data_IF_949929303423
#
_entry.id   IF_949929303423
#
_cell.length_a   1.000
_cell.length_b   1.000
_cell.length_c   1.000
_cell.angle_alpha   90.00
_cell.angle_beta   90.00
_cell.angle_gamma   90.00
#
_symmetry.space_group_name_H-M   'P 1'
#
loop_
_entity.id
_entity.type
_entity.pdbx_description
1 polymer ?
#
# COMPACT_ATOMS: atom_id res chain seq x y z
N UNK A 1 -21.17 3.54 21.90
CA UNK A 1 -20.11 3.66 21.19
C UNK A 1 -19.32 2.27 22.64
N UNK A 2 -19.21 0.72 22.06
CA UNK A 2 -18.43 -0.26 22.53
C UNK A 2 -17.24 0.17 22.47
N UNK A 3 -16.50 0.66 23.74
CA UNK A 3 -15.05 0.64 23.56
C UNK A 3 -14.58 -0.92 23.80
N UNK A 4 -13.75 -1.29 23.39
CA UNK A 4 -13.09 -2.45 22.57
C UNK A 4 -12.20 -2.29 23.61
N UNK A 5 -12.00 -3.64 25.15
CA UNK A 5 -10.79 -3.32 25.88
C UNK A 5 -9.64 -3.75 25.37
N UNK A 6 -8.57 -2.14 25.64
CA UNK A 6 -7.43 -2.66 25.31
C UNK A 6 -6.47 -3.32 26.36
N UNK A 7 -5.61 -4.31 25.41
CA UNK A 7 -5.04 -5.41 26.18
C UNK A 7 -3.36 -4.99 25.30
N UNK A 8 -2.70 -5.37 26.59
CA UNK A 8 -0.68 -5.12 25.05
C UNK A 8 -0.83 -4.04 24.75
N UNK A 9 0.27 -3.19 24.89
CA UNK A 9 1.23 -2.14 23.81
C UNK A 9 0.68 -2.91 22.84
N UNK A 10 -0.09 -2.31 22.12
CA UNK A 10 -0.22 -2.47 20.41
C UNK A 10 1.07 -2.25 20.27
N UNK A 11 1.48 -3.58 19.20
CA UNK A 11 3.26 -3.46 18.46
C UNK A 11 2.45 -2.67 17.29
N UNK A 12 3.77 -1.76 17.06
CA UNK A 12 4.03 -1.48 16.10
C UNK A 12 3.54 -2.69 14.33
N UNK A 13 2.12 -2.09 13.39
CA UNK A 13 1.97 -2.79 12.65
C UNK A 13 3.05 -2.51 11.68
N UNK A 14 4.06 -3.16 10.90
CA UNK A 14 5.25 -2.77 9.54
C UNK A 14 5.09 -3.92 8.80
N UNK A 15 4.56 -3.22 7.55
CA UNK A 15 4.22 -4.06 6.37
C UNK A 15 5.48 -3.45 5.27
N UNK A 16 5.79 -4.72 4.18
CA UNK A 16 6.30 -5.07 3.19
C UNK A 16 5.62 -4.72 1.93
N UNK A 17 5.28 -3.82 1.34
CA UNK A 17 4.37 -4.07 -0.54
C UNK A 17 5.34 -5.74 -0.73
N UNK A 18 4.29 -6.62 -1.44
CA UNK A 18 4.91 -7.93 -1.98
C UNK A 18 5.55 -7.53 -3.50
N UNK A 19 4.81 -6.83 -4.19
CA UNK A 19 5.50 -5.86 -5.32
C UNK A 19 6.80 -5.78 -4.93
N UNK A 20 7.25 -4.53 -3.90
CA UNK A 20 8.73 -4.37 -3.49
C UNK A 20 9.93 -5.65 -2.95
N UNK A 21 9.30 -6.78 -3.05
CA UNK A 21 9.64 -8.11 -2.48
C UNK A 21 10.42 -8.56 -3.66
N UNK A 22 9.16 -8.68 -4.94
CA UNK A 22 9.27 -9.34 -6.16
C UNK A 22 10.01 -9.36 -6.49
N UNK A 23 11.70 -8.88 -6.67
CA UNK A 23 12.56 -9.04 -6.98
C UNK A 23 13.50 -10.08 -6.74
N UNK A 24 14.12 -11.08 -7.64
CA UNK A 24 15.10 -12.26 -7.20
C UNK A 24 16.42 -12.07 -7.22
N UNK A 25 16.88 -10.56 -7.85
CA UNK A 25 18.08 -10.26 -7.36
C UNK A 25 17.82 -9.33 -6.39
N UNK A 26 19.41 -9.34 -5.48
CA UNK A 26 19.07 -9.07 -3.62
C UNK A 26 19.53 -7.70 -4.29
N UNK A 27 20.37 -7.36 -5.12
CA UNK A 27 20.93 -5.69 -5.66
C UNK A 27 19.91 -5.04 -6.08
N UNK A 28 18.78 -5.64 -6.35
CA UNK A 28 17.49 -5.08 -7.30
C UNK A 28 17.74 -4.72 -8.05
N UNK A 29 17.61 -3.72 -9.06
CA UNK A 29 17.55 -3.32 -10.88
C UNK A 29 16.27 -3.77 -11.35
N UNK A 30 16.54 -3.42 -12.62
CA UNK A 30 15.49 -2.98 -13.55
C UNK A 30 15.17 -4.59 -14.12
N UNK A 31 16.34 -5.47 -14.57
CA UNK A 31 16.56 -6.88 -14.93
C UNK A 31 15.96 -8.01 -14.09
N UNK A 32 16.16 -7.53 -12.57
CA UNK A 32 15.65 -8.58 -11.73
C UNK A 32 13.87 -8.13 -11.57
N UNK A 33 13.23 -6.86 -11.97
CA UNK A 33 12.10 -6.84 -11.23
C UNK A 33 11.36 -7.31 -12.74
N UNK A 34 11.75 -7.12 -14.26
CA UNK A 34 11.64 -7.80 -15.19
C UNK A 34 11.62 -9.21 -15.01
N UNK A 35 12.56 -9.77 -14.67
CA UNK A 35 12.73 -11.25 -14.50
C UNK A 35 11.55 -11.78 -13.44
N UNK A 36 10.97 -11.05 -12.43
CA UNK A 36 10.09 -11.02 -11.19
C UNK A 36 8.73 -11.39 -11.93
N UNK A 37 8.71 -9.98 -12.93
CA UNK A 37 7.72 -10.26 -13.33
C UNK A 37 7.19 -11.44 -14.14
N UNK A 38 7.73 -11.61 -15.19
CA UNK A 38 7.89 -13.01 -16.29
C UNK A 38 7.68 -14.24 -15.31
N UNK A 39 8.09 -14.16 -14.02
CA UNK A 39 8.07 -15.18 -13.23
C UNK A 39 6.92 -15.63 -12.85
N UNK A 40 6.44 -13.95 -12.30
CA UNK A 40 4.84 -13.79 -11.68
C UNK A 40 3.70 -14.60 -12.63
N UNK A 41 4.09 -14.12 -13.94
CA UNK A 41 3.04 -14.90 -15.00
C UNK A 41 3.12 -16.18 -16.07
N UNK A 42 4.56 -16.54 -15.56
CA UNK A 42 4.49 -18.31 -16.21
C UNK A 42 3.85 -19.00 -14.73
N UNK A 43 5.10 -18.79 -13.26
CA UNK A 43 4.90 -19.16 -12.36
C UNK A 43 4.44 -18.12 -11.27
N UNK A 44 3.07 -18.84 -10.74
CA UNK A 44 3.30 -17.78 -9.48
C UNK A 44 3.82 -18.28 -8.29
N UNK A 45 3.85 -19.71 -7.97
CA UNK A 45 4.54 -20.23 -6.84
C UNK A 45 5.91 -19.71 -6.87
N UNK A 46 6.20 -19.61 -8.18
CA UNK A 46 8.56 -19.78 -7.67
C UNK A 46 8.29 -17.98 -7.73
N UNK A 47 7.25 -17.06 -7.70
CA UNK A 47 7.24 -15.33 -7.50
C UNK A 47 6.46 -15.39 -6.07
N UNK A 48 5.93 -16.40 -5.83
CA UNK A 48 5.77 -16.36 -3.98
C UNK A 48 7.29 -16.58 -3.23
N UNK A 49 7.65 -17.78 -3.77
CA UNK A 49 9.05 -18.20 -3.25
C UNK A 49 9.98 -16.99 -2.97
N UNK A 50 10.11 -16.20 -3.66
CA UNK A 50 11.17 -14.92 -4.05
C UNK A 50 10.34 -13.84 -2.88
N UNK A 51 9.32 -13.56 -2.82
CA UNK A 51 8.49 -13.08 -1.74
C UNK A 51 9.26 -13.49 -0.73
N UNK A 52 8.70 -14.66 -0.15
CA UNK A 52 9.01 -15.34 1.02
C UNK A 52 10.16 -15.39 1.33
N UNK A 53 11.33 -15.53 0.72
CA UNK A 53 12.63 -15.23 1.03
C UNK A 53 13.00 -13.90 1.22
N UNK A 54 12.70 -13.18 0.49
CA UNK A 54 12.84 -11.35 0.79
C UNK A 54 11.92 -10.75 1.63
N UNK A 55 11.16 -11.44 2.04
CA UNK A 55 9.86 -11.15 3.60
C UNK A 55 10.52 -11.79 4.73
N UNK A 56 11.49 -13.17 4.89
CA UNK A 56 12.03 -13.42 5.87
C UNK A 56 13.33 -12.92 6.39
N UNK A 57 13.94 -12.15 5.44
CA UNK A 57 15.24 -11.30 5.65
C UNK A 57 14.31 -9.82 6.18
N UNK A 58 13.69 -9.73 5.60
CA UNK A 58 12.63 -8.40 6.39
C UNK A 58 12.51 -8.42 7.53
N UNK A 59 11.80 -9.61 8.08
CA UNK A 59 11.30 -10.07 9.11
C UNK A 59 12.42 -9.76 10.35
N UNK A 60 13.90 -10.61 9.72
CA UNK A 60 14.76 -10.05 10.28
C UNK A 60 15.82 -9.21 10.93
N UNK A 61 15.85 -7.64 9.75
CA UNK A 61 15.85 -6.52 9.91
C UNK A 61 14.57 -5.57 10.58
N UNK A 62 13.65 -5.79 10.81
CA UNK A 62 12.63 -5.50 12.02
C UNK A 62 12.97 -5.88 12.54
N UNK A 63 13.08 -7.15 13.29
CA UNK A 63 13.27 -7.85 14.85
C UNK A 63 14.63 -7.12 14.89
N UNK A 64 16.01 -7.00 14.51
CA UNK A 64 16.76 -6.56 14.64
C UNK A 64 17.20 -4.71 15.15
N UNK A 65 16.16 -4.00 14.45
CA UNK A 65 15.76 -2.61 14.98
C UNK A 65 15.23 -2.59 15.83
N UNK A 66 13.97 -3.43 15.43
CA UNK A 66 12.75 -2.34 16.51
C UNK A 66 12.10 -3.80 17.24
N UNK A 67 13.13 -4.72 17.46
CA UNK A 67 12.32 -6.09 18.48
C UNK A 67 11.40 -5.85 18.81
N UNK A 68 10.91 -6.51 19.71
CA UNK A 68 9.49 -7.55 20.41
C UNK A 68 8.51 -6.12 20.13
N UNK A 69 8.71 -4.39 20.02
CA UNK A 69 7.84 -3.09 19.38
C UNK A 69 7.41 -2.97 18.08
N UNK A 70 7.39 -4.23 17.32
CA UNK A 70 6.89 -4.02 16.22
C UNK A 70 7.08 -5.62 15.62
N UNK A 71 5.98 -5.79 15.13
CA UNK A 71 5.57 -7.01 14.03
C UNK A 71 5.60 -6.56 12.57
N UNK A 72 6.16 -7.69 11.74
CA UNK A 72 6.33 -7.99 10.12
C UNK A 72 5.31 -8.47 9.66
N UNK A 73 4.85 -7.77 8.68
CA UNK A 73 3.83 -8.04 7.28
C UNK A 73 4.32 -8.01 6.45
N UNK A 74 3.57 -8.50 5.58
CA UNK A 74 3.58 -8.36 4.14
C UNK A 74 2.23 -8.29 3.42
N UNK A 75 1.97 -6.83 2.56
CA UNK A 75 1.08 -6.53 2.36
C UNK A 75 0.93 -6.70 0.88
N UNK A 76 -0.03 -8.26 0.74
CA UNK A 76 -0.20 -8.64 -0.73
C UNK A 76 -1.04 -8.47 -1.63
N UNK A 77 -0.22 -8.13 -2.79
CA UNK A 77 -0.94 -7.62 -4.11
C UNK A 77 -1.70 -9.25 -4.57
N UNK A 78 -2.54 -9.48 -4.11
CA UNK A 78 -3.23 -10.74 -4.50
C UNK A 78 -3.97 -11.28 -5.65
N UNK A 79 -3.59 -10.71 -6.45
CA UNK A 79 -3.20 -11.29 -7.98
C UNK A 79 -2.28 -12.12 -8.55
N UNK A 80 -1.37 -11.40 -7.70
CA UNK A 80 0.42 -11.44 -8.08
C UNK A 80 1.02 -12.83 -7.19
N UNK A 81 0.37 -13.69 -6.34
CA UNK A 81 0.98 -14.68 -5.75
C UNK A 81 0.04 -15.57 -5.56
N UNK A 82 0.19 -16.81 -5.00
CA UNK A 82 -0.18 -17.91 -4.51
C UNK A 82 -0.65 -17.62 -2.62
N UNK A 83 -1.49 -17.42 -2.10
CA UNK A 83 -1.96 -16.80 -0.84
C UNK A 83 -1.31 -17.80 0.27
N UNK A 84 -1.38 -19.00 -0.54
CA UNK A 84 -1.20 -20.30 0.60
C UNK A 84 0.28 -19.98 1.36
N UNK A 85 0.97 -19.70 -0.14
CA UNK A 85 2.53 -20.13 0.23
C UNK A 85 3.16 -18.84 0.45
N UNK A 86 2.43 -18.04 1.29
CA UNK A 86 2.95 -16.88 1.68
C UNK A 86 2.38 -16.77 3.12
N UNK A 87 1.92 -17.82 3.35
CA UNK A 87 1.13 -17.69 5.15
C UNK A 87 1.86 -17.37 6.27
N UNK A 88 1.50 -16.60 7.07
CA UNK A 88 2.28 -16.53 7.81
C UNK A 88 2.67 -14.90 8.59
N UNK A 89 3.18 -14.30 6.78
CA UNK A 89 3.80 -13.46 6.33
C UNK A 89 2.47 -12.62 6.09
N UNK A 90 0.89 -13.00 6.09
CA UNK A 90 0.08 -12.19 5.09
C UNK A 90 -0.45 -11.13 6.65
N UNK A 91 -0.12 -9.66 6.29
CA UNK A 91 -1.10 -8.91 7.23
C UNK A 91 -1.96 -7.92 6.87
N UNK A 92 -2.28 -7.61 5.54
CA UNK A 92 -3.23 -7.27 4.34
C UNK A 92 -2.99 -7.13 3.23
N UNK A 93 -4.02 -7.41 2.49
CA UNK A 93 -4.50 -7.54 1.34
C UNK A 93 -4.40 -6.29 0.21
N UNK A 94 -3.45 -6.08 -0.58
CA UNK A 94 -3.93 -5.18 -1.21
C UNK A 94 -4.62 -5.58 -3.01
N UNK A 95 -5.72 -4.64 -2.72
CA UNK A 95 -6.80 -5.48 -3.63
C UNK A 95 -6.45 -4.83 -5.62
N UNK A 96 -6.10 -5.66 -6.29
CA UNK A 96 -5.63 -5.16 -7.51
C UNK A 96 -6.70 -4.66 -8.36
N UNK A 97 -6.00 -3.59 -9.19
CA UNK A 97 -6.96 -3.15 -10.51
C UNK A 97 -7.28 -3.87 -10.95
N UNK A 98 -8.21 -3.21 -11.91
CA UNK A 98 -8.72 -4.11 -13.38
C UNK A 98 -7.64 -3.73 -14.22
N UNK A 99 -7.15 -4.35 -14.78
CA UNK A 99 -6.10 -3.20 -16.06
C UNK A 99 -6.81 -4.10 -17.47
N UNK A 100 -6.58 -3.17 -18.71
CA UNK A 100 -6.90 -3.52 -19.79
C UNK A 100 -5.84 -3.11 -20.24
N UNK A 101 -5.17 -3.57 -21.37
CA UNK A 101 -3.65 -3.41 -21.96
C UNK A 101 -4.88 -3.11 -23.71
N UNK A 102 -4.96 -1.84 -23.61
CA UNK A 102 -5.41 -1.20 -25.21
C UNK A 102 -4.69 0.45 -25.08
N UNK A 103 -4.90 0.85 -26.15
CA UNK A 103 -4.23 2.32 -26.21
C UNK A 103 -4.54 3.09 -25.26
N UNK A 104 -5.36 3.09 -24.62
CA UNK A 104 -5.97 3.88 -24.09
C UNK A 104 -5.29 4.11 -22.33
N UNK A 105 -5.20 2.45 -21.92
CA UNK A 105 -3.67 2.57 -20.98
C UNK A 105 -2.57 2.72 -21.36
N UNK A 106 -2.42 2.09 -22.69
CA UNK A 106 -0.58 3.14 -23.17
C UNK A 106 -0.34 4.62 -23.19
N UNK A 107 -1.45 5.72 -23.83
CA UNK A 107 -1.33 6.97 -23.41
C UNK A 107 -1.60 7.39 -22.42
N UNK A 108 -2.55 6.77 -21.15
CA UNK A 108 -2.57 7.38 -19.69
C UNK A 108 -0.93 7.13 -19.40
N UNK A 109 -0.60 5.80 -19.18
CA UNK A 109 0.73 5.25 -18.61
C UNK A 109 1.67 6.40 -19.55
N UNK A 110 1.82 6.71 -20.38
CA UNK A 110 2.59 7.89 -21.32
C UNK A 110 2.40 9.06 -20.83
N UNK A 111 1.08 9.45 -20.61
CA UNK A 111 1.40 11.16 -19.89
C UNK A 111 1.96 10.70 -18.34
N UNK A 112 1.42 10.41 -17.87
CA UNK A 112 1.94 9.98 -16.47
C UNK A 112 3.03 10.00 -16.36
N UNK A 113 3.98 9.07 -16.72
CA UNK A 113 5.91 9.02 -16.91
C UNK A 113 6.35 10.41 -17.82
N UNK A 114 5.52 11.09 -18.70
CA UNK A 114 5.87 12.32 -19.27
C UNK A 114 5.88 13.48 -17.69
N UNK A 115 4.61 13.65 -17.49
CA UNK A 115 4.22 14.13 -16.45
C UNK A 115 5.56 14.57 -15.14
N UNK A 116 5.78 13.10 -14.99
CA UNK A 116 6.55 13.01 -13.61
C UNK A 116 8.15 13.24 -14.49
N UNK A 117 8.35 14.20 -15.54
CA UNK A 117 9.47 14.34 -16.41
C UNK A 117 10.28 13.80 -17.24
N UNK A 118 9.90 12.13 -17.09
CA UNK A 118 11.23 11.10 -18.07
C UNK A 118 11.38 11.89 -19.32
N UNK A 119 12.59 11.77 -20.00
CA UNK A 119 12.32 12.04 -21.40
C UNK A 119 14.00 10.72 -22.11
N UNK A 120 13.20 10.83 -23.11
CA UNK A 120 14.51 9.65 -24.27
C UNK A 120 14.28 8.14 -23.31
N UNK A 121 14.97 7.90 -23.17
CA UNK A 121 16.17 6.18 -22.88
C UNK A 121 15.13 6.27 -21.33
N UNK A 122 14.76 7.08 -20.75
CA UNK A 122 14.63 7.05 -19.40
C UNK A 122 13.27 7.03 -19.18
N UNK A 123 12.14 7.53 -20.11
CA UNK A 123 11.11 7.74 -20.67
C UNK A 123 10.55 6.18 -20.68
N UNK A 124 10.90 5.75 -21.92
CA UNK A 124 10.77 3.96 -22.20
C UNK A 124 11.20 2.98 -21.09
N UNK A 125 12.14 3.58 -20.44
CA UNK A 125 12.64 2.65 -19.01
C UNK A 125 11.24 2.84 -17.82
N UNK A 126 10.74 3.64 -17.69
CA UNK A 126 9.52 4.35 -16.65
C UNK A 126 8.37 3.61 -17.17
N UNK A 127 8.74 3.94 -18.62
CA UNK A 127 6.73 3.25 -19.34
C UNK A 127 7.07 2.11 -18.77
N UNK A 128 8.34 0.74 -19.46
CA UNK A 128 8.57 -0.21 -19.12
C UNK A 128 8.22 -0.55 -17.49
N UNK A 129 8.59 -0.16 -16.62
CA UNK A 129 7.90 -0.62 -14.91
C UNK A 129 6.71 -0.36 -15.28
N UNK A 130 6.06 1.00 -15.40
CA UNK A 130 4.29 0.83 -15.19
C UNK A 130 3.88 0.08 -15.88
N UNK A 131 4.14 -0.70 -17.00
CA UNK A 131 3.46 -1.97 -17.56
C UNK A 131 4.20 -3.17 -16.82
N UNK A 132 5.22 -3.41 -16.23
CA UNK A 132 5.55 -4.41 -15.41
C UNK A 132 4.53 -4.39 -14.26
N UNK A 133 4.38 -3.53 -13.60
CA UNK A 133 3.67 -3.57 -12.44
C UNK A 133 1.78 -3.83 -12.72
N UNK A 134 1.84 -3.20 -14.08
CA UNK A 134 -0.18 -3.85 -14.60
C UNK A 134 -0.15 -5.10 -15.24
N UNK A 135 1.28 -5.52 -15.54
CA UNK A 135 0.98 -7.44 -15.05
C UNK A 135 0.80 -7.94 -13.87
N UNK A 136 1.03 -7.06 -12.65
CA UNK A 136 0.80 -8.20 -11.66
C UNK A 136 -0.65 -7.68 -11.32
N UNK A 137 -1.45 -7.02 -11.91
CA UNK A 137 -2.57 -6.56 -11.31
C UNK A 137 -3.49 -7.57 -12.35
N UNK A 138 -5.01 -7.95 -11.54
CA UNK A 138 -6.22 -8.18 -12.48
C UNK A 138 -6.12 -7.87 -14.05
N UNK A 139 -6.48 -8.60 -14.43
CA UNK A 139 -6.76 -8.53 -16.29
C UNK A 139 -8.15 -9.19 -16.52
N UNK A 140 -9.08 -9.56 -15.38
CA UNK A 140 -10.80 -9.51 -15.39
C UNK A 140 -11.38 -9.89 -14.33
N UNK A 141 -12.74 -8.92 -14.04
CA UNK A 141 -13.08 -8.84 -12.91
C UNK A 141 -13.20 -10.30 -11.85
N UNK A 142 -13.58 -11.26 -12.25
CA UNK A 142 -13.61 -12.83 -11.79
C UNK A 142 -12.28 -12.59 -11.35
N UNK A 143 -10.87 -12.79 -12.06
CA UNK A 143 -9.50 -12.56 -11.61
C UNK A 143 -9.12 -11.79 -10.46
N UNK A 144 -9.92 -10.48 -10.37
CA UNK A 144 -9.93 -9.52 -9.37
C UNK A 144 -10.51 -10.19 -8.28
N UNK A 145 -11.67 -10.31 -8.19
CA UNK A 145 -12.47 -10.95 -6.96
C UNK A 145 -12.10 -12.41 -6.67
N UNK A 146 -11.31 -12.98 -7.85
CA UNK A 146 -10.98 -14.34 -7.25
C UNK A 146 -9.75 -14.37 -6.00
N UNK A 147 -9.35 -13.72 -6.98
CA UNK A 147 -7.71 -13.66 -5.89
C UNK A 147 -7.59 -12.61 -4.85
N UNK A 148 -8.38 -12.11 -4.59
CA UNK A 148 -9.06 -11.16 -2.82
C UNK A 148 -9.69 -12.17 -2.16
N UNK A 149 -10.36 -12.90 -2.91
CA UNK A 149 -11.03 -13.96 -1.76
C UNK A 149 -9.66 -14.79 -1.35
N UNK A 150 -9.30 -15.79 -2.00
CA UNK A 150 -7.96 -16.55 -1.93
C UNK A 150 -7.04 -15.71 -0.98
N UNK A 151 -7.04 -14.66 -0.85
CA UNK A 151 -6.02 -13.89 -0.46
C UNK A 151 -6.65 -13.50 1.15
N UNK A 152 -8.06 -13.07 1.11
CA UNK A 152 -8.17 -12.90 2.75
C UNK A 152 -8.81 -14.58 3.16
N UNK A 153 -8.82 -15.31 2.41
CA UNK A 153 -9.31 -16.93 2.91
C UNK A 153 -7.84 -17.06 3.76
N UNK A 154 -7.05 -17.07 3.02
CA UNK A 154 -5.44 -17.56 3.60
C UNK A 154 -4.92 -16.84 4.80
N UNK A 155 -5.62 -15.78 5.16
CA UNK A 155 -5.27 -15.29 6.40
C UNK A 155 -5.80 -16.00 7.89
N UNK A 156 -5.27 -15.79 8.59
CA UNK A 156 -5.19 -16.59 10.21
C UNK A 156 -7.06 -15.13 10.51
N UNK A 157 -6.38 -14.05 10.77
CA UNK A 157 -7.30 -13.31 11.62
C UNK A 157 -8.96 -12.83 10.86
N UNK A 158 -9.24 -13.28 11.43
CA UNK A 158 -11.33 -13.06 11.41
C UNK A 158 -11.76 -11.40 10.79
N UNK A 159 -10.58 -10.47 11.15
CA UNK A 159 -10.48 -8.74 10.68
C UNK A 159 -9.50 -8.58 9.90
N UNK A 160 -9.87 -8.32 8.87
CA UNK A 160 -9.02 -8.21 7.13
C UNK A 160 -8.83 -6.87 6.55
N UNK A 161 -7.90 -6.31 6.71
CA UNK A 161 -7.46 -5.14 6.00
C UNK A 161 -7.28 -5.56 4.79
N UNK A 162 -8.18 -4.85 4.19
CA UNK A 162 -8.11 -4.88 2.18
C UNK A 162 -7.78 -3.05 2.12
N UNK A 163 -6.67 -2.98 1.30
CA UNK A 163 -6.45 -1.56 0.51
C UNK A 163 -6.43 -1.64 -0.60
N UNK A 164 -7.16 -0.03 -0.88
CA UNK A 164 -7.69 -0.25 -2.30
C UNK A 164 -7.50 1.35 -3.04
N UNK A 165 -6.41 1.56 -4.48
CA UNK A 165 -6.81 2.39 -4.32
C UNK A 165 -7.69 2.28 -6.17
N UNK A 166 -8.52 3.25 -6.72
CA UNK A 166 -9.50 3.00 -7.85
C UNK A 166 -8.61 3.80 -8.99
N UNK A 167 -7.94 3.03 -9.42
CA UNK A 167 -7.53 3.86 -10.59
C UNK A 167 -7.92 3.47 -12.27
N UNK A 168 -8.76 2.55 -12.56
CA UNK A 168 -9.01 1.88 -14.04
C UNK A 168 -10.22 1.93 -14.59
N UNK A 169 -11.16 1.87 -13.26
CA UNK A 169 -12.50 1.57 -13.86
C UNK A 169 -13.17 2.92 -13.29
N UNK A 170 -14.16 3.18 -13.35
CA UNK A 170 -15.38 4.02 -12.51
C UNK A 170 -15.34 3.64 -11.24
N UNK A 171 -15.26 4.75 -10.26
CA UNK A 171 -16.03 4.87 -9.18
C UNK A 171 -17.08 3.63 -8.49
N UNK A 172 -18.25 3.93 -8.98
CA UNK A 172 -19.52 3.77 -8.59
C UNK A 172 -19.26 1.97 -9.37
N UNK A 173 -18.41 1.79 -10.30
CA UNK A 173 -18.40 0.38 -10.53
C UNK A 173 -17.58 -0.60 -9.73
N UNK A 174 -16.67 0.21 -9.23
CA UNK A 174 -15.93 -0.45 -8.11
C UNK A 174 -16.53 -1.00 -6.92
N UNK A 175 -16.90 0.59 -6.76
CA UNK A 175 -17.95 0.16 -5.05
C UNK A 175 -19.10 -1.04 -5.73
N UNK A 176 -19.47 -1.39 -6.34
CA UNK A 176 -20.51 -2.47 -6.58
C UNK A 176 -19.78 -3.83 -6.52
N UNK A 177 -18.34 -3.47 -6.73
CA UNK A 177 -17.53 -5.03 -6.36
C UNK A 177 -17.01 -5.44 -5.23
N UNK A 178 -16.38 -3.90 -4.85
CA UNK A 178 -16.24 -4.08 -3.27
C UNK A 178 -17.45 -4.95 -2.35
N UNK A 179 -18.86 -4.01 -2.56
CA UNK A 179 -20.10 -4.41 -1.95
C UNK A 179 -20.33 -5.98 -2.22
N UNK A 180 -20.27 -6.72 -3.51
CA UNK A 180 -20.33 -8.02 -3.65
C UNK A 180 -19.41 -8.86 -3.08
N UNK A 181 -18.28 -8.21 -2.92
CA UNK A 181 -16.93 -9.41 -2.78
C UNK A 181 -17.20 -9.12 -0.71
N UNK A 182 -17.54 -8.26 -0.59
CA UNK A 182 -17.91 -7.88 1.21
C UNK A 182 -19.09 -8.91 1.59
N UNK A 183 -20.02 -9.26 0.80
CA UNK A 183 -20.91 -10.35 1.02
C UNK A 183 -20.52 -11.43 0.92
N UNK A 184 -19.18 -11.81 0.42
CA UNK A 184 -18.96 -13.12 -0.02
C UNK A 184 -17.76 -13.77 1.35
N UNK A 185 -16.99 -12.10 1.74
CA UNK A 185 -16.23 -12.56 2.17
C UNK A 185 -17.10 -12.75 3.95
N UNK A 186 -18.16 -11.43 4.09
CA UNK A 186 -19.01 -11.73 5.71
C UNK A 186 -19.39 -13.74 5.66
N UNK A 187 -19.89 -13.92 4.70
CA UNK A 187 -20.08 -15.47 4.39
C UNK A 187 -19.05 -16.51 4.83
N UNK A 188 -17.82 -16.01 5.11
CA UNK A 188 -16.73 -17.16 5.25
C UNK A 188 -16.12 -16.74 6.59
N UNK A 189 -17.03 -15.81 7.38
CA UNK A 189 -16.82 -15.41 8.35
C UNK A 189 -15.33 -14.44 8.73
N UNK A 190 -15.48 -13.63 7.98
CA UNK A 190 -14.41 -12.19 7.73
C UNK A 190 -14.94 -11.34 7.71
N UNK A 191 -14.18 -10.22 8.37
CA UNK A 191 -15.07 -8.90 8.50
C UNK A 191 -13.89 -7.70 8.19
N UNK A 192 -14.48 -7.55 6.96
CA UNK A 192 -13.03 -6.59 6.15
C UNK A 192 -13.36 -5.23 6.42
N UNK A 193 -12.33 -4.11 6.98
CA UNK A 193 -12.11 -3.20 6.17
C UNK A 193 -11.27 -2.73 5.36
N UNK A 194 -11.75 -2.35 4.52
CA UNK A 194 -11.62 -1.80 3.12
C UNK A 194 -10.47 0.11 3.85
N UNK A 195 -9.65 -0.07 2.92
CA UNK A 195 -8.70 1.17 3.17
C UNK A 195 -8.54 2.20 1.65
N UNK A 196 -9.11 3.27 1.90
CA UNK A 196 -9.18 4.05 0.46
C UNK A 196 -8.32 5.10 0.29
N UNK A 197 -7.28 4.40 -0.57
CA UNK A 197 -6.20 5.37 -1.37
C UNK A 197 -6.78 6.32 -2.21
N UNK A 198 -5.91 7.61 -1.53
CA UNK A 198 -6.26 9.18 -2.50
C UNK A 198 -5.18 8.81 -4.11
N UNK A 199 -6.32 9.19 -5.04
CA UNK A 199 -5.45 8.97 -6.29
C UNK A 199 -6.58 9.86 -7.13
N UNK A 200 -6.21 10.27 -8.49
CA UNK A 200 -6.95 11.22 -9.52
C UNK A 200 -8.36 10.64 -9.79
N UNK A 201 -8.93 9.71 -9.28
CA UNK A 201 -10.12 9.12 -9.26
C UNK A 201 -11.06 9.26 -8.11
N UNK A 202 -10.66 9.39 -7.06
CA UNK A 202 -10.87 9.93 -5.89
C UNK A 202 -10.81 11.27 -5.17
N UNK A 203 -10.49 12.18 -6.39
CA UNK A 203 -10.36 13.63 -5.82
C UNK A 203 -9.30 14.58 -6.96
N UNK A 204 -9.53 15.63 -6.87
CA UNK A 204 -8.60 16.69 -7.49
C UNK A 204 -6.92 16.62 -7.36
N UNK A 205 -6.63 15.42 -6.42
CA UNK A 205 -5.22 15.49 -5.94
C UNK A 205 -5.06 16.34 -4.74
N UNK A 206 -5.97 17.00 -4.00
CA UNK A 206 -5.97 17.76 -2.42
C UNK A 206 -6.03 16.58 -1.73
N UNK A 207 -6.02 16.65 -0.58
CA UNK A 207 -7.18 15.93 0.97
C UNK A 207 -7.95 16.11 0.55
N UNK A 208 -8.28 17.60 0.95
CA UNK A 208 -9.80 18.18 1.38
C UNK A 208 -10.59 17.42 0.42
N UNK A 209 -10.97 17.75 -1.03
CA UNK A 209 -11.36 16.79 -1.91
C UNK A 209 -11.59 15.13 -1.81
N UNK A 210 -10.56 14.97 -1.17
CA UNK A 210 -10.40 13.45 -0.91
C UNK A 210 -11.17 12.94 0.09
N UNK A 211 -11.06 14.08 1.15
CA UNK A 211 -12.01 13.71 2.90
C UNK A 211 -13.33 13.77 2.00
N UNK A 212 -13.56 14.77 1.48
CA UNK A 212 -15.54 15.02 0.83
C UNK A 212 -15.92 13.66 0.28
N UNK A 213 -15.20 13.27 -0.77
CA UNK A 213 -15.67 12.08 -1.44
C UNK A 213 -15.32 10.63 -0.48
N UNK A 214 -14.70 10.54 0.49
CA UNK A 214 -14.06 9.59 1.44
C UNK A 214 -15.61 9.46 2.49
N UNK A 215 -15.88 10.94 3.00
CA UNK A 215 -17.23 10.66 3.69
C UNK A 215 -18.37 10.64 2.86
N UNK A 216 -18.34 10.87 1.35
CA UNK A 216 -19.64 10.56 0.75
C UNK A 216 -20.00 9.08 0.82
N UNK A 217 -18.72 8.12 0.04
CA UNK A 217 -18.79 7.24 -0.18
C UNK A 217 -19.21 6.14 1.71
N UNK A 218 -18.43 6.78 2.66
CA UNK A 218 -18.65 6.07 3.77
C UNK A 218 -20.34 6.47 4.55
N UNK A 219 -20.95 7.69 4.17
CA UNK A 219 -22.07 7.93 4.74
C UNK A 219 -23.13 7.52 3.44
N UNK A 220 -22.92 7.04 2.56
CA UNK A 220 -23.71 6.52 1.34
C UNK A 220 -24.57 5.26 2.14
N UNK A 221 -25.92 5.04 2.03
CA UNK A 221 -26.58 3.92 2.52
C UNK A 221 -26.16 2.49 2.12
N UNK A 222 -26.10 3.01 0.75
CA UNK A 222 -25.71 1.37 -0.26
C UNK A 222 -24.57 0.78 0.44
N UNK A 223 -23.67 1.57 1.20
CA UNK A 223 -22.30 1.38 1.59
C UNK A 223 -22.73 0.72 3.03
N UNK A 224 -23.77 1.13 3.92
CA UNK A 224 -23.80 0.95 5.41
C UNK A 224 -23.36 -0.43 5.98
N UNK A 225 -23.37 -1.53 5.02
CA UNK A 225 -23.12 -2.98 5.88
C UNK A 225 -21.28 -2.55 5.40
N UNK A 226 -20.18 -2.24 5.12
CA UNK A 226 -19.14 -1.80 4.62
C UNK A 226 -18.39 -1.18 5.88
N UNK A 227 -16.92 -1.04 6.01
CA UNK A 227 -16.33 -1.01 7.30
C UNK A 227 -14.98 0.19 6.17
N UNK A 228 -14.88 1.42 6.19
CA UNK A 228 -14.05 1.91 5.76
C UNK A 228 -12.84 2.18 6.59
N UNK A 229 -11.13 2.56 5.72
CA UNK A 229 -10.38 2.98 6.60
C UNK A 229 -9.55 4.10 5.51
N UNK A 230 -8.81 4.96 5.99
CA UNK A 230 -7.87 5.66 4.77
C UNK A 230 -6.65 4.83 4.45
N UNK A 231 -5.92 4.97 3.44
CA UNK A 231 -4.62 4.39 3.34
C UNK A 231 -4.11 5.93 2.81
N UNK A 232 -3.15 6.01 3.25
CA UNK A 232 -3.00 7.78 3.48
C UNK A 232 -1.60 7.45 1.98
N UNK A 233 -1.53 7.56 1.38
CA UNK A 233 -0.51 7.57 0.14
C UNK A 233 -0.33 9.09 -0.17
N UNK A 234 0.85 9.54 0.16
CA UNK A 234 1.24 10.96 -0.15
C UNK A 234 0.99 11.23 -1.91
N UNK A 235 1.55 10.66 -2.64
CA UNK A 235 1.63 10.06 -4.24
C UNK A 235 0.14 10.41 -4.74
N UNK A 236 -0.90 10.03 -4.18
CA UNK A 236 -2.30 10.34 -4.61
C UNK A 236 -2.37 12.21 -4.28
N UNK A 237 -1.70 12.59 -3.56
CA UNK A 237 -2.40 14.17 -3.29
C UNK A 237 -1.76 15.09 -3.58
N UNK A 238 -0.88 15.18 -4.79
CA UNK A 238 0.21 15.88 -5.78
C UNK A 238 0.15 17.75 -5.80
N UNK A 239 -1.23 17.96 -5.76
CA UNK A 239 -1.77 19.32 -4.80
C UNK A 239 -1.90 19.38 -4.25
N UNK A 240 -1.56 18.67 -2.98
CA UNK A 240 -1.60 19.24 -1.49
C UNK A 240 -0.82 20.09 -1.46
N UNK A 241 -1.00 21.73 -0.88
CA UNK A 241 -0.46 22.94 -0.62
C UNK A 241 0.25 22.58 0.78
N UNK A 242 0.18 21.34 1.46
CA UNK A 242 1.08 21.29 2.61
C UNK A 242 2.31 20.59 2.26
N UNK A 243 2.36 19.80 0.90
CA UNK A 243 3.17 18.68 0.64
C UNK A 243 3.61 17.78 1.77
N UNK A 244 2.84 17.44 2.62
CA UNK A 244 3.72 17.20 4.04
C UNK A 244 2.73 16.59 4.55
N UNK A 245 2.91 14.83 5.16
CA UNK A 245 2.06 13.90 5.75
C UNK A 245 1.65 14.94 7.21
N UNK A 246 2.75 15.31 7.84
CA UNK A 246 2.13 15.31 9.20
C UNK A 246 0.78 16.73 9.67
N UNK A 247 1.03 17.39 8.40
CA UNK A 247 -0.43 18.40 8.69
C UNK A 247 -1.75 17.48 8.09
N UNK A 248 -1.49 16.90 7.49
CA UNK A 248 -2.97 15.98 7.08
C UNK A 248 -3.04 15.17 7.99
N UNK A 249 -2.14 14.67 9.39
CA UNK A 249 -2.33 14.07 10.39
C UNK A 249 -2.84 15.02 11.10
N UNK A 250 -2.26 15.98 11.43
CA UNK A 250 -2.94 17.11 12.48
C UNK A 250 -4.12 17.46 12.15
N UNK A 251 -4.38 17.82 10.68
CA UNK A 251 -5.71 18.28 10.92
C UNK A 251 -6.56 17.56 10.94
N UNK A 252 -6.36 15.77 10.43
CA UNK A 252 -7.29 14.62 10.86
C UNK A 252 -7.77 14.53 12.22
N UNK A 253 -6.53 15.01 13.04
CA UNK A 253 -6.79 14.87 14.74
C UNK A 253 -7.75 16.22 15.22
N UNK A 254 -7.27 17.49 14.30
CA UNK A 254 -8.23 18.47 14.82
C UNK A 254 -9.26 18.67 14.09
N UNK A 255 -10.19 17.69 13.81
CA UNK A 255 -11.30 17.24 13.41
C UNK A 255 -12.10 16.05 14.26
N UNK A 256 -11.20 15.64 15.45
CA UNK A 256 -11.76 14.48 15.82
C UNK A 256 -11.62 13.29 15.40
N UNK A 257 -11.15 12.96 13.76
CA UNK A 257 -10.73 11.75 13.04
C UNK A 257 -9.67 11.37 13.45
N UNK A 258 -9.51 10.61 14.85
CA UNK A 258 -8.67 10.08 15.63
C UNK A 258 -8.01 8.68 15.50
N UNK A 259 -9.12 8.19 14.20
CA UNK A 259 -8.86 6.72 14.06
C UNK A 259 -8.30 6.45 12.95
N UNK A 260 -7.74 7.80 11.96
CA UNK A 260 -7.71 7.49 10.78
C UNK A 260 -5.94 8.04 10.95
N UNK A 261 -5.59 7.93 9.35
CA UNK A 261 -6.00 6.95 8.89
C UNK A 261 -5.44 5.38 9.06
N UNK A 262 -6.10 4.36 8.82
CA UNK A 262 -5.60 2.79 9.00
C UNK A 262 -4.44 2.59 8.47
N UNK A 263 -3.58 3.25 7.86
CA UNK A 263 -2.13 2.88 6.74
C UNK A 263 -1.39 4.31 6.38
N UNK A 264 -0.93 4.35 7.08
CA UNK A 264 0.63 5.13 6.36
C UNK A 264 1.61 4.20 5.37
N UNK A 265 0.69 4.66 4.05
CA UNK A 265 2.00 4.43 2.87
C UNK A 265 2.94 5.00 2.43
N UNK A 266 4.00 4.71 2.69
CA UNK A 266 5.33 5.43 2.37
C UNK A 266 6.21 5.24 1.71
N UNK A 267 6.78 5.85 0.80
CA UNK A 267 7.59 5.70 -0.39
C UNK A 267 8.76 7.06 0.04
N UNK A 268 9.98 6.66 -0.93
CA UNK A 268 10.65 8.22 -1.26
C UNK A 268 9.70 8.95 -2.65
N UNK A 269 9.54 9.91 -2.33
CA UNK A 269 8.70 11.21 -3.41
C UNK A 269 9.64 12.07 -3.44
N UNK A 270 9.59 12.38 -4.96
CA UNK A 270 9.56 14.08 -5.81
C UNK A 270 8.80 14.73 -6.38
N UNK A 271 8.33 15.94 -6.02
CA UNK A 271 7.69 16.65 -6.35
C UNK A 271 7.61 17.17 -7.73
N UNK A 272 7.08 17.68 -8.69
CA UNK A 272 7.04 18.24 -10.05
C UNK A 272 6.36 18.77 -9.94
N UNK A 273 6.09 19.29 -11.09
CA UNK A 273 5.63 20.73 -11.29
C UNK A 273 4.15 20.90 -11.62
N UNK A 274 3.94 19.00 -12.02
CA UNK A 274 2.28 19.13 -12.32
C UNK A 274 1.91 17.47 -11.38
N UNK A 275 3.46 16.79 -10.67
CA UNK A 275 2.76 15.79 -10.36
C UNK A 275 3.74 15.27 -9.25
N UNK A 276 3.73 13.77 -8.44
CA UNK A 276 5.07 13.50 -7.41
C UNK A 276 5.40 11.96 -7.88
N UNK A 277 6.37 11.92 -8.32
CA UNK A 277 6.82 10.74 -8.80
C UNK A 277 7.02 10.03 -7.35
N UNK A 278 6.90 8.75 -7.23
CA UNK A 278 6.41 7.92 -5.99
C UNK A 278 7.36 6.74 -6.29
N UNK A 279 6.98 5.39 -5.06
CA UNK A 279 8.20 4.36 -4.60
C UNK A 279 9.70 4.67 -5.18
N UNK A 280 9.71 5.63 -4.97
CA UNK A 280 11.55 6.12 -4.93
C UNK A 280 12.01 4.99 -3.13
N UNK A 281 13.31 5.40 -3.48
CA UNK A 281 13.95 5.14 -1.79
C UNK A 281 13.55 5.73 -0.62
N UNK A 282 13.45 4.92 0.46
CA UNK A 282 12.77 5.82 1.38
C UNK A 282 13.94 5.89 2.45
N UNK A 283 15.08 5.20 2.11
CA UNK A 283 16.16 5.25 3.12
C UNK A 283 16.76 6.29 3.50
N UNK A 284 16.96 7.05 2.49
CA UNK A 284 18.13 8.67 3.11
C UNK A 284 16.78 9.64 3.04
N UNK A 285 15.91 9.39 3.37
CA UNK A 285 15.11 10.50 3.90
C UNK A 285 15.12 10.59 5.16
N UNK A 286 16.31 10.72 6.41
CA UNK A 286 16.87 10.57 7.54
C UNK A 286 15.46 11.22 8.49
N UNK A 287 15.75 12.83 7.97
CA UNK A 287 14.75 13.32 9.17
C UNK A 287 13.49 13.00 9.26
N UNK A 288 12.65 12.71 7.48
CA UNK A 288 11.00 12.38 7.75
C UNK A 288 11.39 11.06 8.56
N UNK A 289 11.82 10.11 8.06
CA UNK A 289 11.71 8.55 8.93
C UNK A 289 11.59 9.21 10.24
N UNK A 290 12.16 9.54 11.16
CA UNK A 290 12.60 9.99 12.60
C UNK A 290 11.55 10.48 12.76
N UNK A 291 11.12 11.83 12.26
CA UNK A 291 9.83 12.66 12.41
C UNK A 291 8.45 11.62 12.53
N UNK A 292 8.61 10.52 11.90
CA UNK A 292 7.18 9.64 11.78
C UNK A 292 7.31 8.94 13.00
N UNK A 293 8.67 8.13 13.23
CA UNK A 293 8.90 7.26 14.24
C UNK A 293 8.17 8.61 15.50
N UNK A 294 8.77 9.67 15.69
CA UNK A 294 8.41 10.18 16.65
C UNK A 294 6.75 10.76 17.30
N UNK A 295 6.25 10.66 15.73
CA UNK A 295 4.81 11.36 16.04
C UNK A 295 3.75 9.66 15.90
N UNK A 296 4.20 8.68 15.86
CA UNK A 296 3.75 7.63 16.36
C UNK A 296 3.66 7.31 17.57
N UNK A 297 4.96 7.90 18.23
CA UNK A 297 5.83 6.95 19.57
C UNK A 297 4.65 7.96 20.68
N UNK A 298 4.55 9.18 20.53
CA UNK A 298 3.20 10.25 20.93
C UNK A 298 1.84 9.88 20.68
N UNK A 299 1.52 9.35 20.09
CA UNK A 299 0.35 8.65 19.78
C UNK A 299 -0.29 7.53 20.67
N UNK A 300 1.03 6.28 20.73
CA UNK A 300 1.21 5.57 21.63
C UNK A 300 1.29 6.06 22.71
N UNK A 301 2.30 6.45 23.33
CA UNK A 301 1.90 7.23 24.93
C UNK A 301 0.33 8.30 25.19
N UNK A 302 -0.28 8.77 24.15
CA UNK A 302 -1.53 9.10 24.26
C UNK A 302 -2.88 8.09 25.09
N UNK A 303 -2.47 6.73 24.36
CA UNK A 303 -3.04 5.39 24.13
C UNK A 303 -4.11 5.88 23.03
N UNK A 304 -3.46 6.32 21.70
CA UNK A 304 -4.35 6.71 20.74
C UNK A 304 -3.78 5.53 19.40
N UNK A 305 -5.09 4.98 18.67
CA UNK A 305 -4.93 4.26 17.51
C UNK A 305 -3.38 4.83 16.62
N UNK A 306 -3.11 3.51 16.51
CA UNK A 306 -1.71 4.09 15.54
C UNK A 306 -1.77 3.15 14.19
N UNK A 307 -1.51 3.53 13.36
CA UNK A 307 -1.83 3.77 11.46
C UNK A 307 -0.82 2.18 11.68
N UNK A 308 -0.93 1.44 10.84
CA UNK A 308 -0.14 0.22 10.00
C UNK A 308 0.68 0.94 9.04
N UNK A 309 2.00 0.99 9.25
CA UNK A 309 3.24 1.29 7.99
C UNK A 309 3.30 0.35 7.14
N UNK A 310 3.31 1.03 5.51
CA UNK A 310 3.41 0.11 4.66
C UNK A 310 4.37 0.88 3.82
N UNK A 311 5.84 0.09 3.83
CA UNK A 311 7.09 0.61 2.53
C UNK A 311 6.34 0.09 1.63
N UNK A 312 6.66 0.80 0.30
CA UNK A 312 6.19 0.55 -0.74
C UNK A 312 7.62 0.99 -1.43
N UNK A 313 8.38 0.84 -2.16
CA UNK A 313 9.41 1.06 -3.14
C UNK A 313 9.30 0.41 -4.38
N UNK A 314 9.73 0.86 -5.48
CA UNK A 314 9.87 0.29 -6.67
C UNK A 314 10.57 -0.94 -6.81
N UNK A 315 9.86 -2.33 -7.16
CA UNK A 315 11.12 -3.79 -7.26
C UNK A 315 12.15 -3.45 -7.91
N UNK A 316 12.06 -2.40 -9.15
CA UNK A 316 13.05 -1.82 -9.88
C UNK A 316 14.54 -1.40 -9.28
N UNK A 317 14.02 -1.00 -7.69
CA UNK A 317 14.75 -0.20 -7.11
C UNK A 317 16.39 -1.16 -7.01
N UNK A 318 17.84 -0.59 -6.78
CA UNK A 318 18.62 -1.12 -6.32
C UNK A 318 18.24 -1.26 -4.53
N UNK A 319 19.14 -2.26 -4.32
CA UNK A 319 19.43 -3.19 -2.74
C UNK A 319 17.80 -2.48 -1.99
N UNK A 320 16.76 -3.10 -2.20
CA UNK A 320 15.22 -2.48 -1.40
C UNK A 320 15.62 -2.96 -0.38
N UNK A 321 16.22 -3.96 0.32
CA UNK A 321 16.53 -4.44 1.69
C UNK A 321 17.14 -3.80 2.68
N UNK A 322 18.41 -3.10 1.94
CA UNK A 322 18.86 -1.93 2.75
C UNK A 322 18.23 -0.47 3.36
N UNK A 323 17.92 -0.27 1.87
CA UNK A 323 16.73 1.30 1.98
C UNK A 323 16.00 0.80 2.70
N UNK A 324 15.13 -0.21 3.14
CA UNK A 324 14.23 -0.53 4.32
C UNK A 324 14.85 -0.54 5.75
N UNK A 325 16.02 -0.67 5.79
CA UNK A 325 17.05 -1.53 7.13
C UNK A 325 17.44 0.20 7.38
N UNK A 326 17.83 1.01 6.77
CA UNK A 326 17.84 2.94 6.52
C UNK A 326 17.11 3.15 7.23
N UNK A 327 15.62 2.92 6.58
CA UNK A 327 14.77 3.77 7.10
C UNK A 327 14.66 2.96 8.69
N UNK A 328 14.19 2.03 8.70
CA UNK A 328 13.82 1.25 10.23
C UNK A 328 15.15 2.10 11.19
N UNK A 329 15.82 1.87 10.62
CA UNK A 329 17.30 2.92 11.79
C UNK A 329 16.71 3.91 11.70
N UNK A 330 16.63 4.84 10.89
CA UNK A 330 16.30 6.40 10.81
C UNK A 330 14.95 6.10 11.90
N UNK A 331 13.66 5.90 11.76
CA UNK A 331 12.49 5.91 12.83
C UNK A 331 12.57 5.37 13.72
N UNK A 332 13.76 4.36 13.68
CA UNK A 332 13.75 3.58 15.41
C UNK A 332 14.33 5.25 16.12
N UNK A 333 15.55 6.01 16.09
CA UNK A 333 15.62 7.07 16.19
C UNK A 333 14.53 8.16 16.83
N UNK A 334 13.38 8.46 16.30
CA UNK A 334 12.63 9.16 16.20
C UNK A 334 11.41 7.88 17.50
N UNK A 335 11.41 6.84 17.33
CA UNK A 335 10.22 6.27 18.02
C UNK A 335 10.60 5.28 19.53
N UNK A 336 12.38 5.51 20.02
CA UNK A 336 12.30 5.17 21.08
C UNK A 336 12.06 6.04 22.38
#
# INVERSE_FOLDING_TARGET
METMPYSEEDKLDIQLSSVSLGNPNQEGGNIGAVAGLVQSALDKEKYTNIVVENALEAQRITQEHLGDKAEFGVSVLASSLNPSGIQGFLASVDYPYLVKFNKQFLNEKMQRVKGEGYRGLGLAVALGKEYAYALLQSHSEEDQIGSTLEAVQAMKDDVVKVRTCIETVSFEEEMKKIRQLTVKLKGLGKNVIWAIEPNKKIGDGTFVDFMTIYDNIKNNPKNASLKFGIDLDMGGLPKEEYKDMFRIMEALERQGKNNLPLFLSLSGKEYTDDTVRTHLPLGNNFDVNREIGEWLKVRQFRGERIPAIVVESSPAEKNILADYGNFLKSFKGGFN
#
